data_IF_210614762163
#
_entry.id   IF_210614762163
#
_cell.length_a   1.000
_cell.length_b   1.000
_cell.length_c   1.000
_cell.angle_alpha   90.00
_cell.angle_beta   90.00
_cell.angle_gamma   90.00
#
_symmetry.space_group_name_H-M   'P 1'
#
loop_
_entity.id
_entity.type
_entity.pdbx_description
1 polymer ?
#
# COMPACT_ATOMS: atom_id res chain seq x y z
N UNK A 1 3.59 21.38 -19.19
CA UNK A 1 5.13 21.94 -19.78
C UNK A 1 6.13 20.44 -19.82
N UNK A 2 6.72 19.36 -20.73
CA UNK A 2 7.57 18.05 -20.89
C UNK A 2 8.70 18.80 -21.12
N UNK A 3 9.53 19.74 -20.08
CA UNK A 3 10.83 19.52 -20.31
C UNK A 3 11.65 18.18 -21.03
N UNK A 4 11.73 18.62 -21.92
CA UNK A 4 12.66 17.18 -22.63
C UNK A 4 14.32 17.79 -22.36
N UNK A 5 14.97 16.84 -22.18
CA UNK A 5 16.29 17.03 -21.37
C UNK A 5 17.41 17.15 -22.85
N UNK A 6 17.79 17.97 -22.95
CA UNK A 6 18.96 18.44 -23.83
C UNK A 6 19.78 17.46 -23.98
N UNK A 7 20.10 17.23 -25.31
CA UNK A 7 21.56 15.58 -25.45
C UNK A 7 22.26 16.26 -24.83
N UNK A 8 23.23 15.08 -23.58
CA UNK A 8 24.70 15.60 -23.21
C UNK A 8 25.75 15.54 -24.14
N UNK A 9 26.33 17.10 -24.75
CA UNK A 9 27.36 16.58 -25.30
C UNK A 9 28.90 15.72 -25.52
N UNK A 10 29.14 15.32 -26.36
CA UNK A 10 29.78 13.62 -26.36
C UNK A 10 31.52 14.85 -25.62
N UNK A 11 31.60 13.69 -24.48
CA UNK A 11 33.30 14.32 -23.87
C UNK A 11 32.61 14.59 -22.67
N UNK A 12 31.52 14.94 -22.03
CA UNK A 12 30.90 15.46 -20.87
C UNK A 12 30.11 14.33 -20.05
N UNK A 13 29.90 14.29 -18.91
CA UNK A 13 29.18 13.84 -17.84
C UNK A 13 28.46 14.65 -17.41
N UNK A 14 26.72 14.41 -16.97
CA UNK A 14 26.18 15.56 -16.45
C UNK A 14 26.20 15.10 -14.48
N UNK A 15 26.63 15.79 -13.76
CA UNK A 15 26.54 15.68 -12.17
C UNK A 15 25.09 15.75 -11.88
N UNK A 16 25.12 15.53 -10.22
CA UNK A 16 24.01 15.31 -9.76
C UNK A 16 23.11 16.80 -9.34
N UNK A 17 23.79 18.40 -9.67
CA UNK A 17 23.40 19.67 -9.40
C UNK A 17 22.70 20.03 -11.34
N UNK A 18 22.92 19.20 -12.38
CA UNK A 18 22.79 19.41 -13.44
C UNK A 18 24.20 19.95 -14.17
N UNK A 19 24.93 20.12 -13.64
CA UNK A 19 26.26 20.48 -14.30
C UNK A 19 26.75 19.69 -15.01
N UNK A 20 27.25 20.23 -16.96
CA UNK A 20 28.11 19.22 -17.31
C UNK A 20 30.07 19.63 -17.09
N UNK A 21 30.34 18.48 -16.73
CA UNK A 21 31.64 18.44 -16.29
C UNK A 21 32.27 17.16 -17.46
N UNK A 22 33.42 18.03 -18.21
CA UNK A 22 34.14 17.02 -19.14
C UNK A 22 34.62 15.76 -18.87
N UNK A 23 34.65 14.95 -19.07
CA UNK A 23 34.99 13.51 -19.06
C UNK A 23 36.39 13.37 -18.19
N UNK A 24 37.58 13.89 -18.57
CA UNK A 24 38.94 14.33 -18.57
C UNK A 24 39.32 14.74 -17.14
N UNK A 25 38.02 15.20 -16.55
CA UNK A 25 38.01 16.16 -14.81
C UNK A 25 37.68 15.06 -13.72
N UNK A 26 36.69 13.98 -14.21
CA UNK A 26 36.39 12.94 -13.81
C UNK A 26 37.30 11.84 -13.14
N UNK A 27 37.44 11.47 -11.98
CA UNK A 27 38.41 10.38 -11.50
C UNK A 27 38.24 9.26 -12.29
N UNK A 28 38.86 8.36 -12.39
CA UNK A 28 38.52 7.37 -12.82
C UNK A 28 37.53 6.18 -11.83
N UNK A 29 38.09 6.25 -10.40
CA UNK A 29 37.46 5.58 -9.05
C UNK A 29 35.77 6.12 -9.29
N UNK A 30 35.61 7.27 -9.74
CA UNK A 30 34.28 7.92 -10.02
C UNK A 30 33.31 7.47 -11.03
N UNK A 31 34.01 6.98 -12.34
CA UNK A 31 33.26 6.36 -13.33
C UNK A 31 33.42 5.08 -12.95
N UNK A 32 34.21 4.20 -12.38
CA UNK A 32 34.40 3.09 -11.86
C UNK A 32 32.99 2.54 -11.39
N UNK A 33 32.97 3.13 -9.96
CA UNK A 33 32.22 3.57 -9.36
C UNK A 33 30.51 3.55 -9.62
N UNK A 34 30.68 4.47 -11.04
CA UNK A 34 29.16 5.10 -11.59
C UNK A 34 28.56 4.09 -12.51
N UNK A 35 29.88 3.10 -13.04
CA UNK A 35 29.75 1.93 -14.31
C UNK A 35 29.17 0.59 -12.97
N UNK A 36 29.65 0.40 -11.88
CA UNK A 36 29.64 -0.70 -10.97
C UNK A 36 28.10 -0.46 -10.98
N UNK A 37 27.47 0.92 -10.24
CA UNK A 37 26.12 1.41 -9.73
C UNK A 37 25.30 1.03 -10.88
N UNK A 38 25.69 1.19 -12.21
CA UNK A 38 24.51 1.17 -13.11
C UNK A 38 23.91 -0.05 -13.40
N UNK A 39 25.29 -0.93 -13.54
CA UNK A 39 25.22 -2.38 -14.10
C UNK A 39 24.58 -2.90 -12.63
N UNK A 40 25.03 -2.45 -11.39
CA UNK A 40 23.71 -3.54 -10.52
C UNK A 40 22.48 -3.01 -10.65
N UNK A 41 22.14 -1.69 -10.56
CA UNK A 41 20.80 -1.04 -10.83
C UNK A 41 19.94 -1.54 -12.28
N UNK A 42 20.81 -1.99 -12.91
CA UNK A 42 19.91 -2.06 -14.10
C UNK A 42 19.59 -4.06 -14.36
N UNK A 43 20.70 -4.75 -13.67
CA UNK A 43 20.43 -6.37 -13.11
C UNK A 43 19.22 -5.67 -12.34
N UNK A 44 18.95 -4.91 -11.09
CA UNK A 44 18.09 -4.80 -10.04
C UNK A 44 16.64 -4.76 -10.66
N UNK A 45 16.72 -4.09 -11.55
CA UNK A 45 15.57 -3.37 -12.82
C UNK A 45 15.07 -5.07 -12.90
N UNK A 46 15.29 -5.53 -14.08
CA UNK A 46 15.55 -6.66 -14.86
C UNK A 46 15.18 -7.85 -14.16
N UNK A 47 15.29 -8.46 -12.64
CA UNK A 47 14.99 -9.01 -11.29
C UNK A 47 13.78 -8.71 -11.25
N UNK A 48 13.72 -7.24 -11.09
CA UNK A 48 12.44 -6.82 -10.64
C UNK A 48 10.81 -7.17 -11.44
N UNK A 49 11.41 -6.61 -12.98
CA UNK A 49 10.34 -7.15 -13.92
C UNK A 49 10.48 -8.82 -14.02
N UNK A 50 10.88 -9.55 -13.86
CA UNK A 50 11.28 -10.97 -13.50
C UNK A 50 10.13 -11.28 -12.79
N UNK A 51 10.38 -10.66 -10.99
CA UNK A 51 9.54 -10.91 -10.18
C UNK A 51 8.26 -10.22 -10.38
N UNK A 52 7.88 -9.31 -11.17
CA UNK A 52 6.66 -8.75 -11.37
C UNK A 52 5.79 -9.65 -12.12
N UNK A 53 6.33 -10.21 -13.60
CA UNK A 53 5.69 -10.98 -14.26
C UNK A 53 5.27 -12.72 -13.66
N UNK A 54 6.01 -12.69 -12.44
CA UNK A 54 5.71 -14.38 -11.79
C UNK A 54 4.83 -13.79 -11.06
N UNK A 55 4.61 -12.62 -10.58
CA UNK A 55 3.46 -12.46 -9.26
C UNK A 55 2.02 -12.38 -10.58
N UNK A 56 1.80 -12.24 -11.15
CA UNK A 56 0.89 -11.99 -12.20
C UNK A 56 0.34 -13.29 -12.64
N UNK A 57 1.32 -13.71 -13.09
CA UNK A 57 1.43 -15.20 -13.45
C UNK A 57 0.56 -16.25 -12.11
N UNK A 58 1.36 -16.40 -11.55
CA UNK A 58 0.87 -16.80 -9.85
C UNK A 58 -0.55 -16.93 -9.49
N UNK A 59 -0.99 -15.12 -9.56
CA UNK A 59 -2.06 -14.79 -9.25
C UNK A 59 -3.00 -15.18 -10.36
N UNK A 60 -3.01 -15.39 -11.36
CA UNK A 60 -3.60 -15.76 -12.74
C UNK A 60 -3.94 -17.25 -12.35
N UNK A 61 -3.03 -18.41 -12.32
CA UNK A 61 -3.06 -19.50 -11.85
C UNK A 61 -4.05 -20.09 -10.86
N UNK A 62 -3.67 -19.33 -9.26
CA UNK A 62 -4.54 -19.40 -8.43
C UNK A 62 -5.93 -18.90 -8.81
N UNK A 63 -6.15 -17.87 -9.43
CA UNK A 63 -7.68 -17.60 -10.21
C UNK A 63 -8.51 -18.72 -10.43
N UNK A 64 -7.52 -19.15 -11.82
CA UNK A 64 -7.88 -20.51 -12.55
C UNK A 64 -8.34 -21.96 -11.75
N UNK A 65 -7.32 -22.21 -10.83
CA UNK A 65 -7.65 -22.82 -10.26
C UNK A 65 -9.21 -22.97 -9.05
N UNK A 66 -9.00 -21.88 -8.26
CA UNK A 66 -10.29 -21.65 -7.37
C UNK A 66 -11.30 -21.76 -8.56
N UNK A 67 -11.48 -20.99 -9.86
CA UNK A 67 -12.47 -21.24 -10.64
C UNK A 67 -13.32 -22.37 -11.22
N UNK A 68 -11.88 -23.52 -11.65
CA UNK A 68 -11.86 -24.60 -12.07
C UNK A 68 -12.45 -25.72 -10.43
N UNK A 69 -11.94 -25.34 -9.39
CA UNK A 69 -12.36 -26.13 -8.47
C UNK A 69 -14.06 -26.01 -7.85
N UNK A 70 -14.46 -24.52 -8.18
CA UNK A 70 -16.08 -24.13 -7.43
C UNK A 70 -16.77 -25.09 -8.86
N UNK A 71 -16.39 -24.35 -10.01
CA UNK A 71 -17.28 -25.00 -11.51
C UNK A 71 -17.69 -27.02 -11.06
N UNK A 72 -16.56 -27.51 -11.02
CA UNK A 72 -16.87 -28.72 -10.42
C UNK A 72 -18.43 -28.87 -9.21
N UNK A 73 -18.47 -27.99 -8.80
CA UNK A 73 -19.49 -28.51 -7.25
C UNK A 73 -20.55 -27.39 -8.09
N UNK A 74 -20.57 -26.66 -9.04
CA UNK A 74 -21.70 -25.88 -9.54
C UNK A 74 -21.89 -24.68 -8.94
N UNK A 75 -20.93 -24.33 -8.08
CA UNK A 75 -20.95 -22.76 -7.56
C UNK A 75 -19.98 -21.68 -8.24
N UNK A 76 -21.05 -20.56 -8.45
CA UNK A 76 -20.43 -19.63 -9.03
C UNK A 76 -19.52 -18.47 -8.26
N UNK A 77 -18.30 -18.45 -8.68
CA UNK A 77 -17.69 -17.29 -7.97
C UNK A 77 -18.24 -15.63 -7.97
N UNK A 78 -18.81 -15.64 -6.77
CA UNK A 78 -19.16 -14.58 -6.78
C UNK A 78 -17.68 -13.45 -7.11
N UNK A 79 -17.49 -12.01 -6.86
CA UNK A 79 -16.69 -11.30 -6.89
C UNK A 79 -15.27 -12.16 -6.16
N UNK A 80 -14.29 -11.87 -7.23
CA UNK A 80 -13.12 -12.82 -7.07
C UNK A 80 -12.00 -12.20 -5.74
N UNK A 81 -12.79 -12.17 -4.48
CA UNK A 81 -12.18 -10.79 -3.31
C UNK A 81 -12.12 -12.21 -2.24
N UNK A 82 -12.17 -13.69 -2.49
CA UNK A 82 -11.42 -14.34 -1.41
C UNK A 82 -10.51 -14.75 -0.66
N UNK A 83 -9.70 -14.33 0.28
CA UNK A 83 -8.47 -14.80 -0.08
C UNK A 83 -8.63 -16.45 0.16
N UNK A 84 -7.87 -17.18 0.03
CA UNK A 84 -7.14 -18.70 -0.77
C UNK A 84 -6.01 -18.97 -0.06
N UNK A 85 -5.95 -20.26 0.31
CA UNK A 85 -4.68 -20.83 0.92
C UNK A 85 -4.55 -22.22 0.11
N UNK A 86 -4.17 -22.40 -0.57
CA UNK A 86 -3.77 -24.17 -1.12
C UNK A 86 -2.58 -24.82 -0.39
N UNK A 87 -2.85 -25.68 -0.52
CA UNK A 87 -1.26 -26.61 -0.56
C UNK A 87 -1.57 -27.76 -0.95
N UNK A 88 -0.44 -28.72 -0.90
CA UNK A 88 0.44 -29.14 -1.89
C UNK A 88 -0.37 -30.63 -0.60
N UNK A 89 -0.84 -32.10 -1.73
CA UNK A 89 -1.14 -32.57 -1.64
C UNK A 89 -0.40 -33.75 -0.28
N UNK A 90 0.79 -33.69 -0.63
CA UNK A 90 2.05 -33.97 0.93
C UNK A 90 2.09 -32.67 1.63
N UNK A 91 1.59 -32.03 1.78
CA UNK A 91 1.50 -30.56 2.63
C UNK A 91 3.21 -29.84 2.74
N UNK A 92 3.87 -30.44 1.26
CA UNK A 92 5.27 -29.58 2.18
C UNK A 92 5.11 -27.67 1.15
N UNK A 93 4.04 -27.77 0.78
CA UNK A 93 4.38 -26.37 -0.13
C UNK A 93 2.97 -25.93 -0.07
N UNK A 94 2.54 -24.47 0.62
CA UNK A 94 1.81 -24.15 1.16
C UNK A 94 1.79 -22.49 0.23
N UNK A 95 0.38 -21.79 -0.49
CA UNK A 95 0.46 -21.07 -1.34
C UNK A 95 -0.58 -19.82 -0.56
N UNK A 96 -0.76 -18.63 -0.39
CA UNK A 96 -1.87 -17.46 0.36
C UNK A 96 -1.72 -16.62 -0.58
N UNK A 97 -3.55 -16.19 -0.91
CA UNK A 97 -3.35 -15.62 -1.89
C UNK A 97 -4.63 -14.30 -0.87
N UNK A 98 -4.37 -13.30 -0.49
CA UNK A 98 -4.38 -12.22 -0.13
C UNK A 98 -4.96 -10.96 -1.15
N UNK A 99 -6.29 -10.81 -0.08
CA UNK A 99 -7.41 -9.44 -1.16
C UNK A 99 -7.29 -8.09 -0.33
N UNK A 100 -6.01 -7.62 -0.41
CA UNK A 100 -6.03 -6.50 0.62
C UNK A 100 -7.19 -5.30 0.28
N UNK A 101 -7.84 -5.07 0.85
CA UNK A 101 -8.99 -3.89 0.52
C UNK A 101 -8.53 -2.29 0.81
N UNK A 102 -8.37 -1.36 0.27
CA UNK A 102 -8.04 -0.14 0.21
C UNK A 102 -9.13 0.37 0.46
N UNK A 103 -9.35 1.52 1.47
CA UNK A 103 -10.48 1.93 2.01
C UNK A 103 -9.95 3.10 1.84
N UNK A 104 -11.26 4.17 1.65
CA UNK A 104 -11.06 5.48 1.82
C UNK A 104 -12.29 6.36 2.64
N UNK A 105 -12.48 6.85 2.43
CA UNK A 105 -13.71 8.14 2.97
C UNK A 105 -14.51 8.87 1.83
N UNK A 106 -15.47 8.68 1.27
CA UNK A 106 -16.42 9.88 0.34
C UNK A 106 -16.63 11.28 1.44
N UNK A 107 -17.50 11.80 0.90
CA UNK A 107 -17.96 13.14 1.03
C UNK A 107 -18.83 13.17 2.59
N UNK A 108 -19.39 12.46 2.72
CA UNK A 108 -19.92 11.92 4.37
C UNK A 108 -18.65 12.19 5.17
N UNK A 109 -17.86 11.95 4.96
CA UNK A 109 -16.95 12.22 6.34
C UNK A 109 -16.57 13.70 6.41
N UNK A 110 -16.65 14.68 5.68
CA UNK A 110 -17.33 16.42 5.46
C UNK A 110 -18.63 16.51 6.46
N UNK A 111 -19.63 15.96 6.56
CA UNK A 111 -20.74 15.60 6.79
C UNK A 111 -20.36 15.58 8.55
N UNK A 112 -19.84 14.51 8.45
CA UNK A 112 -19.17 13.93 9.75
C UNK A 112 -18.80 15.24 11.09
N UNK A 113 -17.39 15.85 10.25
CA UNK A 113 -16.42 16.37 10.40
C UNK A 113 -17.19 17.93 11.24
N UNK A 114 -18.71 18.12 10.22
CA UNK A 114 -19.32 19.38 10.46
C UNK A 114 -20.20 19.34 12.02
N UNK A 115 -20.71 17.78 12.29
CA UNK A 115 -21.38 17.51 13.30
C UNK A 115 -20.51 17.03 14.63
N UNK A 116 -19.69 17.12 14.35
CA UNK A 116 -18.42 16.98 15.62
C UNK A 116 -18.11 18.51 15.96
N UNK A 117 -17.82 19.14 14.72
CA UNK A 117 -17.06 20.93 15.15
C UNK A 117 -18.67 21.07 15.87
N UNK A 118 -19.85 20.98 15.41
CA UNK A 118 -20.90 21.64 16.29
C UNK A 118 -21.25 21.01 17.57
N UNK A 119 -21.11 19.88 17.90
CA UNK A 119 -20.88 18.90 18.77
C UNK A 119 -20.11 19.96 20.18
N UNK A 120 -18.77 19.92 19.69
CA UNK A 120 -17.63 20.49 20.32
C UNK A 120 -18.32 21.59 20.82
N UNK A 121 -18.53 22.56 20.01
CA UNK A 121 -18.93 24.18 20.17
C UNK A 121 -20.28 24.13 20.86
N UNK A 122 -21.04 23.34 21.53
CA UNK A 122 -22.32 23.08 22.18
C UNK A 122 -22.08 23.27 23.56
N UNK A 123 -20.81 22.50 23.24
CA UNK A 123 -19.94 22.06 24.99
C UNK A 123 -19.03 23.49 25.40
N UNK A 124 -19.54 24.21 26.05
CA UNK A 124 -18.63 25.98 26.04
C UNK A 124 -18.61 25.83 27.96
N UNK A 125 -17.16 25.31 28.43
CA UNK A 125 -16.11 26.24 29.13
C UNK A 125 -15.12 25.22 29.43
N UNK A 126 -14.17 25.49 29.48
CA UNK A 126 -12.61 25.18 30.37
C UNK A 126 -12.07 24.03 29.44
N UNK A 127 -12.45 23.05 28.72
CA UNK A 127 -11.75 21.56 28.53
C UNK A 127 -11.71 21.83 26.86
N UNK A 128 -12.52 22.69 26.28
CA UNK A 128 -12.68 22.31 24.86
C UNK A 128 -11.51 22.68 23.70
N UNK A 129 -10.57 23.37 24.17
CA UNK A 129 -9.44 23.42 23.50
C UNK A 129 -8.71 22.53 23.25
N UNK A 130 -8.18 21.67 24.05
CA UNK A 130 -7.50 20.38 24.00
C UNK A 130 -8.91 19.19 22.80
N UNK A 131 -9.85 18.86 23.55
CA UNK A 131 -10.67 18.04 22.64
C UNK A 131 -10.78 18.94 20.73
N UNK A 132 -10.62 19.95 20.50
CA UNK A 132 -11.02 20.61 19.31
C UNK A 132 -9.44 19.79 18.81
N UNK A 133 -8.44 20.26 19.44
CA UNK A 133 -6.63 19.72 18.78
C UNK A 133 -6.77 18.30 18.44
N UNK A 134 -7.44 17.49 19.41
CA UNK A 134 -7.66 16.07 18.90
C UNK A 134 -8.41 15.69 18.10
N UNK A 135 -9.74 16.55 17.43
CA UNK A 135 -10.47 16.77 16.60
C UNK A 135 -9.67 17.03 15.21
N UNK A 136 -8.61 17.67 15.31
CA UNK A 136 -8.78 18.51 14.27
C UNK A 136 -7.40 17.62 13.62
N UNK A 137 -6.89 17.10 14.70
CA UNK A 137 -5.84 15.99 14.58
C UNK A 137 -6.35 14.71 13.43
N UNK A 138 -7.26 14.70 13.94
CA UNK A 138 -8.10 13.50 13.10
C UNK A 138 -8.21 13.64 12.10
N UNK A 139 -8.65 14.70 11.23
CA UNK A 139 -9.51 14.72 10.18
C UNK A 139 -7.68 15.52 9.36
N UNK A 140 -6.68 15.57 9.83
CA UNK A 140 -5.56 15.90 9.30
C UNK A 140 -5.29 15.54 7.95
N UNK A 141 -4.93 16.38 6.54
CA UNK A 141 -3.95 15.41 6.02
C UNK A 141 -2.81 14.65 6.08
N UNK A 142 -2.01 13.93 5.29
CA UNK A 142 -1.21 13.57 5.51
C UNK A 142 -0.39 14.41 3.94
N UNK A 143 0.56 14.00 3.63
CA UNK A 143 1.77 14.97 2.32
C UNK A 143 0.91 14.14 1.18
N UNK A 144 0.38 13.29 1.18
CA UNK A 144 -0.46 12.40 0.05
C UNK A 144 -1.92 13.48 0.09
N UNK A 145 -2.46 14.36 0.76
CA UNK A 145 -3.50 14.34 0.78
C UNK A 145 -4.00 14.09 1.56
N UNK A 146 -4.29 12.78 2.00
CA UNK A 146 -5.17 11.55 2.71
C UNK A 146 -5.34 11.82 3.99
N UNK A 147 -6.65 11.62 3.85
CA UNK A 147 -7.07 11.25 5.77
C UNK A 147 -6.81 10.06 6.58
N UNK A 148 -6.13 9.52 7.58
CA UNK A 148 -5.56 8.60 8.24
C UNK A 148 -7.04 8.12 8.75
N UNK A 149 -7.64 7.26 7.91
CA UNK A 149 -8.61 6.06 8.68
C UNK A 149 -8.56 5.71 10.08
N UNK A 150 -7.11 5.35 10.69
CA UNK A 150 -6.61 4.91 11.81
C UNK A 150 -7.54 5.99 12.58
N UNK A 151 -7.34 7.30 12.43
CA UNK A 151 -7.16 8.43 13.43
C UNK A 151 -8.64 8.77 13.61
N UNK A 152 -9.44 9.17 12.23
CA UNK A 152 -10.66 9.30 12.21
C UNK A 152 -11.48 8.38 12.79
N UNK A 153 -11.24 6.64 12.70
CA UNK A 153 -12.08 5.33 13.31
C UNK A 153 -11.88 5.73 15.05
N UNK A 154 -10.22 6.12 15.64
CA UNK A 154 -10.04 6.16 16.65
C UNK A 154 -10.91 7.18 16.94
N UNK A 155 -11.43 8.21 16.82
CA UNK A 155 -12.97 8.78 17.54
C UNK A 155 -14.10 8.08 17.91
N UNK A 156 -14.28 6.76 17.32
CA UNK A 156 -15.39 6.51 17.94
C UNK A 156 -15.38 5.12 19.11
N UNK A 157 -14.18 5.15 20.16
CA UNK A 157 -13.56 4.94 21.11
C UNK A 157 -13.81 5.63 22.15
N UNK A 158 -13.99 6.89 22.00
CA UNK A 158 -14.64 7.97 23.37
C UNK A 158 -16.40 7.92 22.95
N UNK A 159 -16.95 6.99 24.08
CA UNK A 159 -18.20 6.90 24.51
C UNK A 159 -18.58 8.33 25.35
N UNK A 160 -19.53 9.34 24.11
CA UNK A 160 -20.17 10.29 24.23
C UNK A 160 -21.26 10.27 23.79
N UNK A 161 -21.99 10.43 24.90
CA UNK A 161 -23.79 10.45 24.73
C UNK A 161 -24.20 11.55 24.19
N UNK A 162 -23.84 12.06 23.28
CA UNK A 162 -24.43 13.06 22.57
C UNK A 162 -25.16 13.24 21.04
N UNK A 163 -26.50 13.56 20.59
CA UNK A 163 -27.02 12.91 19.69
C UNK A 163 -26.61 13.70 18.46
N UNK A 164 -25.58 14.73 18.48
CA UNK A 164 -24.61 15.22 16.90
C UNK A 164 -23.10 14.31 16.94
N UNK A 165 -22.56 13.61 18.30
CA UNK A 165 -21.47 13.26 18.37
C UNK A 165 -22.20 11.55 17.25
N UNK A 166 -23.19 10.93 17.63
CA UNK A 166 -23.67 9.63 17.60
C UNK A 166 -24.01 9.61 15.84
N UNK A 167 -24.56 10.81 15.66
CA UNK A 167 -24.72 10.70 14.23
C UNK A 167 -23.42 10.77 13.51
N UNK A 168 -22.70 12.06 13.97
CA UNK A 168 -21.02 11.80 13.33
C UNK A 168 -20.33 10.70 13.47
N UNK A 169 -20.22 9.66 14.08
CA UNK A 169 -20.04 7.85 14.09
C UNK A 169 -20.84 7.70 13.43
N UNK A 170 -21.47 7.64 12.70
CA UNK A 170 -22.76 7.27 11.90
C UNK A 170 -22.45 7.39 10.89
N UNK A 171 -22.11 8.54 10.39
CA UNK A 171 -21.32 9.14 9.00
C UNK A 171 -20.30 8.73 8.96
N UNK A 172 -19.31 8.94 9.88
CA UNK A 172 -17.63 8.47 9.61
C UNK A 172 -17.72 6.85 9.14
N UNK A 173 -18.85 6.10 9.75
CA UNK A 173 -18.90 4.77 9.43
C UNK A 173 -19.71 4.23 7.90
N UNK A 174 -20.42 5.25 7.52
CA UNK A 174 -21.17 4.80 6.26
C UNK A 174 -20.28 5.74 5.41
N UNK A 175 -19.02 6.69 4.98
CA UNK A 175 -18.45 7.11 4.55
C UNK A 175 -17.26 6.22 4.15
N UNK A 176 -17.17 5.35 4.75
CA UNK A 176 -16.16 4.07 4.60
C UNK A 176 -16.50 3.15 3.09
N UNK A 177 -15.69 3.56 2.27
CA UNK A 177 -15.85 2.49 0.99
C UNK A 177 -14.40 2.25 0.36
N UNK A 178 -14.84 0.90 -0.36
CA UNK A 178 -13.23 -0.09 -0.49
C UNK A 178 -13.21 0.62 -2.14
N UNK A 179 -12.14 1.43 -2.28
CA UNK A 179 -11.46 2.48 -3.46
C UNK A 179 -10.85 1.50 -4.37
N UNK A 180 -9.88 0.53 -3.78
CA UNK A 180 -9.29 -0.47 -4.49
C UNK A 180 -9.24 -2.07 -3.55
N UNK A 181 -8.42 -2.84 -4.32
CA UNK A 181 -7.83 -4.00 -4.15
C UNK A 181 -6.61 -4.52 -3.86
N UNK A 182 -6.05 -4.74 -3.59
CA UNK A 182 -4.24 -5.26 -3.81
C UNK A 182 -3.96 -6.38 -3.32
N UNK A 183 -4.14 -7.38 -4.48
CA UNK A 183 -3.56 -8.61 -4.41
C UNK A 183 -2.41 -9.05 -4.11
N UNK A 184 -2.31 -10.11 -2.88
CA UNK A 184 -0.89 -10.27 -2.31
C UNK A 184 -0.36 -11.98 -2.01
N UNK A 185 0.23 -12.47 -2.80
CA UNK A 185 0.49 -13.69 -2.44
C UNK A 185 1.53 -14.13 -1.69
N UNK A 186 1.55 -15.16 -1.31
CA UNK A 186 2.87 -15.47 -0.28
C UNK A 186 3.06 -17.04 -0.86
N UNK A 187 4.24 -17.57 -0.68
CA UNK A 187 4.91 -18.46 -0.46
C UNK A 187 5.42 -19.60 0.74
N UNK A 188 5.13 -20.74 0.89
CA UNK A 188 5.75 -21.07 2.23
C UNK A 188 6.28 -22.56 1.70
N UNK A 189 7.20 -23.07 2.06
CA UNK A 189 7.75 -24.63 2.87
C UNK A 189 8.24 -24.99 3.80
N UNK A 190 7.52 -26.56 4.08
CA UNK A 190 7.77 -27.08 5.09
C UNK A 190 9.44 -27.74 5.36
N UNK A 191 9.66 -26.53 6.34
CA UNK A 191 11.06 -27.22 7.12
C UNK A 191 11.05 -28.79 8.00
N UNK A 192 12.45 -29.40 8.03
CA UNK A 192 12.60 -30.16 8.63
C UNK A 192 11.47 -30.70 10.08
N UNK A 193 11.21 -29.67 11.16
CA UNK A 193 10.53 -29.10 11.73
C UNK A 193 8.90 -29.52 11.69
N UNK A 194 8.82 -29.56 10.79
CA UNK A 194 7.46 -29.83 9.86
C UNK A 194 6.69 -28.11 9.74
N UNK A 195 7.67 -26.50 10.07
CA UNK A 195 6.68 -25.98 10.47
C UNK A 195 6.70 -25.14 8.98
N UNK A 196 5.78 -24.26 8.62
CA UNK A 196 5.88 -23.78 6.98
C UNK A 196 7.02 -22.28 7.35
N UNK A 197 7.65 -22.19 6.75
CA UNK A 197 8.89 -21.07 6.20
C UNK A 197 8.20 -20.02 5.17
N UNK A 198 8.51 -18.89 4.93
CA UNK A 198 7.99 -18.44 3.80
C UNK A 198 9.23 -18.90 3.04
N UNK A 199 8.82 -18.61 1.32
CA UNK A 199 9.80 -18.35 0.31
C UNK A 199 10.44 -16.62 0.24
N UNK A 200 11.14 -16.07 0.50
CA UNK A 200 11.71 -15.06 0.74
C UNK A 200 12.42 -14.71 -0.93
N UNK A 201 11.16 -13.76 -1.55
CA UNK A 201 11.18 -13.02 -2.84
C UNK A 201 11.92 -11.22 -2.44
N UNK A 202 11.87 -11.00 -1.57
CA UNK A 202 12.58 -9.58 -0.83
C UNK A 202 14.49 -9.68 -1.29
N UNK A 203 15.11 -9.42 -1.89
CA UNK A 203 16.71 -9.21 -2.02
C UNK A 203 17.37 -9.09 -0.41
N UNK A 204 16.72 -7.99 0.18
CA UNK A 204 17.24 -8.04 1.80
C UNK A 204 17.04 -8.72 2.49
N UNK A 205 15.91 -9.89 2.53
CA UNK A 205 15.45 -10.65 3.24
C UNK A 205 16.15 -12.32 2.68
N UNK A 206 17.16 -12.51 1.58
CA UNK A 206 17.36 -13.65 0.75
C UNK A 206 18.96 -13.62 1.16
#
# INVERSE_FOLDING_TARGET
>A
MTDTPSPIPQGYWQDAKGSLVPISKIKEIDKDRTKTVIGLCEAAKEESARLFAFKAVAMQSVADFVGRSLNDYGAKLGRDKGNVTLTTFDGRFKLIRQMQENISFDERLQAAKALIDECIQSWSKGSNAHIKVLINDAFQVDSAGKISIGRVLGLRKHKIDDAKWLSAMDAISDSIMVCSVKPHIRFYERDESGAYVPISLDVAGV
#
